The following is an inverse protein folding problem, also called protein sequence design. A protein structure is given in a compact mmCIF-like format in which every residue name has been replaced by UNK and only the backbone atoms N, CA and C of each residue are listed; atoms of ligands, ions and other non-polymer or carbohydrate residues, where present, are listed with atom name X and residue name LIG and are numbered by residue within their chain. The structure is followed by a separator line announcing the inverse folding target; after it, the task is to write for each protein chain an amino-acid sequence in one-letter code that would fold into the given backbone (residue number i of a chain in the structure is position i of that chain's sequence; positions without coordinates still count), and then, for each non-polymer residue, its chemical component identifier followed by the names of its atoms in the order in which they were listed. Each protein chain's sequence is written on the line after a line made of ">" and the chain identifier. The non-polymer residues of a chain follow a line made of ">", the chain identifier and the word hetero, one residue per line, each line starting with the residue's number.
data_IF_803322083163
#
_entry.id   IF_803322083163
#
_cell.length_a   1.000
_cell.length_b   1.000
_cell.length_c   1.000
_cell.angle_alpha   90.00
_cell.angle_beta   90.00
_cell.angle_gamma   90.00
#
_symmetry.space_group_name_H-M   'P 1'
#
loop_
_entity.id
_entity.type
_entity.pdbx_description
1 polymer ?
#
# COMPACT_ATOMS: atom_id res chain seq x y z
N UNK A 1 15.42 10.31 8.41
CA UNK A 1 13.98 9.92 8.79
C UNK A 1 14.15 8.85 8.12
N UNK A 2 13.50 7.38 8.46
CA UNK A 2 13.05 6.36 7.79
C UNK A 2 12.60 6.29 6.12
N UNK A 3 12.92 5.47 5.60
CA UNK A 3 12.68 5.39 4.01
C UNK A 3 11.44 3.85 3.99
N UNK A 4 10.23 4.38 3.59
CA UNK A 4 9.27 2.68 3.13
C UNK A 4 8.94 3.34 2.17
N UNK A 5 8.52 1.54 1.62
CA UNK A 5 7.77 1.37 0.52
C UNK A 5 6.95 0.65 0.50
N UNK A 6 5.31 1.19 -0.37
CA UNK A 6 4.24 0.06 -0.05
C UNK A 6 3.65 -0.86 -0.95
N UNK A 7 4.00 -1.79 -1.21
CA UNK A 7 3.59 -2.97 -1.59
C UNK A 7 2.35 -3.35 -2.40
N UNK A 8 1.45 -2.33 -2.53
CA UNK A 8 0.47 -2.07 -3.31
C UNK A 8 -0.16 -3.11 -4.89
N UNK A 9 1.72 -3.00 -5.40
CA UNK A 9 1.34 -3.37 -6.92
C UNK A 9 1.63 -4.69 -6.80
N UNK A 10 2.64 -5.54 -5.81
CA UNK A 10 2.61 -6.72 -5.63
C UNK A 10 1.86 -7.04 -4.93
N UNK A 11 1.01 -6.91 -4.17
CA UNK A 11 0.11 -7.40 -3.23
C UNK A 11 -1.47 -7.46 -4.39
N UNK A 12 -1.22 -6.84 -5.20
CA UNK A 12 -2.50 -6.26 -6.16
C UNK A 12 -2.35 -7.63 -7.06
N UNK A 13 -0.88 -7.58 -7.62
CA UNK A 13 -0.65 -8.80 -8.53
C UNK A 13 -0.88 -10.08 -7.97
N UNK A 14 -0.08 -10.28 -6.92
CA UNK A 14 -0.81 -11.48 -6.12
C UNK A 14 -2.14 -12.33 -6.16
N UNK A 15 -3.05 -11.31 -5.92
CA UNK A 15 -4.43 -11.56 -5.52
C UNK A 15 -4.59 -11.31 -7.06
N UNK A 16 -4.00 -10.93 -8.18
CA UNK A 16 -5.32 -10.40 -9.37
C UNK A 16 -6.02 -9.72 -9.45
N UNK A 17 -6.06 -8.35 -8.80
CA UNK A 17 -6.71 -7.47 -8.56
C UNK A 17 -6.10 -5.86 -9.80
N UNK A 18 -6.75 -5.05 -9.69
CA UNK A 18 -6.62 -4.36 -10.45
C UNK A 18 -6.79 -2.86 -9.86
N UNK A 19 -6.20 -1.73 -9.38
CA UNK A 19 -5.61 -1.07 -8.74
C UNK A 19 -6.83 -0.51 -8.44
N UNK A 20 -7.91 -0.08 -9.39
CA UNK A 20 -9.48 0.25 -9.19
C UNK A 20 -10.30 -0.63 -7.93
N UNK A 21 -9.82 -1.95 -8.30
CA UNK A 21 -10.82 -2.51 -7.29
C UNK A 21 -9.46 -2.56 -5.79
N UNK A 22 -8.72 -2.40 -5.87
CA UNK A 22 -7.85 -1.99 -4.45
C UNK A 22 -8.44 -1.17 -3.72
N UNK A 23 -8.98 -0.08 -4.78
CA UNK A 23 -9.81 1.65 -4.31
C UNK A 23 -10.71 0.94 -3.75
N UNK A 24 -11.84 0.48 -4.43
CA UNK A 24 -13.16 -0.15 -3.99
C UNK A 24 -13.12 -0.84 -2.91
N UNK A 25 -12.44 -1.64 -2.80
CA UNK A 25 -12.35 -2.92 -1.50
C UNK A 25 -11.98 -2.19 -0.41
N UNK A 26 -10.60 -1.69 -0.31
CA UNK A 26 -10.03 -0.61 0.52
C UNK A 26 -10.68 0.38 1.10
N UNK A 27 -11.44 1.21 0.24
CA UNK A 27 -12.05 2.46 0.91
C UNK A 27 -10.63 3.46 0.84
N UNK A 28 -9.50 3.64 -0.11
CA UNK A 28 -8.88 4.36 0.09
C UNK A 28 -8.62 4.88 -1.58
N UNK A 29 -8.80 6.18 -1.81
CA UNK A 29 -8.82 6.95 -3.02
C UNK A 29 -8.08 6.06 -3.99
N UNK A 30 -8.21 6.05 -4.90
CA UNK A 30 -7.61 5.74 -6.17
C UNK A 30 -6.28 5.65 -6.72
N UNK A 31 -6.45 7.36 -6.44
CA UNK A 31 -4.81 8.04 -6.93
C UNK A 31 -3.99 8.02 -5.79
N UNK A 32 -4.87 7.65 -4.45
CA UNK A 32 -3.28 7.56 -3.49
C UNK A 32 -2.96 5.56 -3.14
N UNK A 33 -3.79 4.90 -3.83
CA UNK A 33 -3.46 3.74 -4.41
C UNK A 33 -2.21 3.48 -5.40
N UNK A 34 -2.67 4.31 -6.52
CA UNK A 34 -1.44 4.48 -7.76
C UNK A 34 -0.37 5.59 -7.01
N UNK A 35 -0.52 6.40 -6.02
CA UNK A 35 0.56 6.54 -5.72
C UNK A 35 1.75 5.81 -5.05
N UNK A 36 0.96 5.32 -4.13
CA UNK A 36 1.57 4.08 -3.39
C UNK A 36 2.30 3.26 -4.34
N UNK A 37 1.57 2.59 -5.40
CA UNK A 37 2.10 1.46 -5.86
C UNK A 37 3.24 2.40 -7.48
N UNK A 38 3.44 3.49 -7.41
CA UNK A 38 4.45 4.02 -8.03
C UNK A 38 5.71 4.54 -7.33
N UNK A 39 5.77 5.25 -5.97
CA UNK A 39 6.10 6.13 -5.07
C UNK A 39 7.43 4.51 -4.72
N UNK A 40 8.56 5.03 -4.94
CA UNK A 40 9.77 4.12 -4.72
C UNK A 40 10.02 4.32 -3.43
N UNK A 41 10.03 5.25 -2.73
CA UNK A 41 9.69 5.29 -0.93
C UNK A 41 8.91 7.02 -0.48
N UNK A 42 8.39 6.71 0.51
CA UNK A 42 7.83 7.71 1.17
C UNK A 42 8.67 8.17 2.60
N UNK A 43 9.06 9.03 3.14
CA UNK A 43 9.07 9.53 4.29
C UNK A 43 8.01 9.57 5.31
N UNK A 44 7.02 9.63 4.84
CA UNK A 44 5.63 9.89 5.63
C UNK A 44 4.16 9.13 4.94
N UNK A 45 3.83 8.14 6.08
CA UNK A 45 2.64 7.75 5.25
C UNK A 45 1.49 7.54 6.23
N UNK A 46 0.09 7.93 6.26
CA UNK A 46 -1.04 8.02 6.77
C UNK A 46 -1.20 6.03 6.84
N UNK A 47 -1.11 6.04 8.29
CA UNK A 47 -1.41 4.79 9.20
C UNK A 47 -2.84 3.98 9.23
N UNK A 48 -3.81 5.33 8.73
CA UNK A 48 -4.90 4.84 8.80
C UNK A 48 -5.25 3.92 7.46
N UNK A 49 -4.70 4.81 5.98
CA UNK A 49 -4.57 4.29 5.08
C UNK A 49 -3.82 3.40 4.95
N UNK A 50 -2.39 2.71 5.84
CA UNK A 50 -1.65 1.58 5.73
C UNK A 50 -2.54 0.65 6.36
N UNK A 51 -3.35 0.41 7.46
CA UNK A 51 -4.52 0.05 8.17
C UNK A 51 -5.90 -0.71 7.07
N UNK A 52 -6.00 0.14 6.40
CA UNK A 52 -7.03 -0.25 5.51
C UNK A 52 -6.61 -0.83 4.11
N UNK A 53 -5.60 -0.83 3.61
CA UNK A 53 -4.84 -1.61 2.85
C UNK A 53 -4.70 -3.20 3.50
N UNK A 54 -3.97 -3.00 4.57
CA UNK A 54 -3.25 -3.90 5.31
C UNK A 54 -4.70 -5.20 5.54
N UNK A 55 -5.65 -5.10 5.69
CA UNK A 55 -6.99 -5.49 6.18
C UNK A 55 -7.73 -6.03 4.78
N UNK A 56 -7.68 -5.30 3.74
CA UNK A 56 -8.06 -5.24 2.23
C UNK A 56 -7.44 -6.32 1.63
N UNK A 57 -5.90 -6.42 2.13
CA UNK A 57 -4.94 -7.80 1.71
C UNK A 57 -5.37 -9.07 2.27
N UNK A 58 -5.38 -8.85 3.48
CA UNK A 58 -5.28 -9.93 4.36
C UNK A 58 -3.79 -10.12 5.06
N UNK A 59 -3.27 -8.81 5.31
CA UNK A 59 -1.61 -9.13 5.47
C UNK A 59 -1.60 -8.16 7.22
N UNK A 60 -0.34 -8.40 7.45
CA UNK A 60 0.11 -7.47 8.65
C UNK A 60 0.53 -6.19 7.60
N UNK A 61 0.56 -5.11 8.68
CA UNK A 61 1.19 -3.59 8.22
C UNK A 61 2.05 -4.03 7.46
N UNK A 62 3.28 -5.02 8.24
CA UNK A 62 4.93 -5.33 7.92
C UNK A 62 5.19 -5.90 6.81
N UNK A 63 3.90 -6.61 6.47
CA UNK A 63 3.85 -7.41 5.24
C UNK A 63 3.59 -6.35 3.56
N UNK A 64 3.08 -5.10 4.37
CA UNK A 64 2.78 -3.74 3.44
C UNK A 64 3.50 -3.45 2.83
N UNK A 65 4.62 -2.75 3.80
CA UNK A 65 5.44 -1.68 4.00
C UNK A 65 6.83 -2.55 4.00
N UNK A 66 7.89 -2.15 2.93
CA UNK A 66 9.23 -2.41 3.50
C UNK A 66 10.07 -0.90 3.47
N UNK A 67 11.22 -1.41 4.40
CA UNK A 67 11.71 -0.70 5.11
C UNK A 67 12.76 -0.47 4.38
N UNK A 68 13.43 0.25 3.40
CA UNK A 68 14.09 1.03 2.53
C UNK A 68 15.47 1.22 3.47
N UNK A 69 15.67 2.59 4.56
CA UNK A 69 16.41 3.11 5.25
C UNK A 69 15.77 3.49 6.96
N UNK A 70 16.44 3.14 7.82
CA UNK A 70 16.09 3.63 9.52
C UNK A 70 16.29 4.91 9.50
#
# INVERSE_FOLDING_TARGET
>A
MGLVRIKVRELAAEKGWTFKEVSERSGVVYNTVKHYARCPGLTTVDFTLLRKLARTFDVMIEDLVEVLEE
#
